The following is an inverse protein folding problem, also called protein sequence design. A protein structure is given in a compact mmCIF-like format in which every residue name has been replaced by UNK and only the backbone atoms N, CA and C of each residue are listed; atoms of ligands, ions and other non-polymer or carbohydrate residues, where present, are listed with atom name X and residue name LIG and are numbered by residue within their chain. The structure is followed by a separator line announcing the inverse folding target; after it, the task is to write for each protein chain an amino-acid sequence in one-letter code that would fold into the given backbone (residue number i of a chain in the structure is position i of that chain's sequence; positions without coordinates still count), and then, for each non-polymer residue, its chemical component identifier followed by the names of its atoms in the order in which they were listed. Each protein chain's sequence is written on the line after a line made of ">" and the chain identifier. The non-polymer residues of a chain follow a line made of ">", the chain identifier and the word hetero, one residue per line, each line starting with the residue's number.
data_IF_526733615979
#
_entry.id   IF_526733615979
#
_cell.length_a   1.000
_cell.length_b   1.000
_cell.length_c   1.000
_cell.angle_alpha   90.00
_cell.angle_beta   90.00
_cell.angle_gamma   90.00
#
_symmetry.space_group_name_H-M   'P 1'
#
loop_
_entity.id
_entity.type
_entity.pdbx_description
1 polymer ?
#
# COMPACT_ATOMS: atom_id res chain seq x y z
N UNK A 1 5.83 -7.30 -33.93
CA UNK A 1 5.50 -6.26 -34.89
C UNK A 1 3.74 -5.77 -34.21
N UNK A 2 4.01 -4.67 -33.61
CA UNK A 2 2.79 -3.85 -33.12
C UNK A 2 1.58 -4.26 -32.86
N UNK A 3 1.70 -4.27 -31.58
CA UNK A 3 0.15 -4.03 -30.88
C UNK A 3 -0.02 -2.46 -30.28
N UNK A 4 -0.63 -1.59 -31.12
CA UNK A 4 -0.93 -0.36 -30.76
C UNK A 4 -1.88 -0.15 -29.53
N UNK A 5 -1.73 0.30 -28.18
CA UNK A 5 -2.18 0.86 -27.45
C UNK A 5 -3.06 1.81 -28.15
N UNK A 6 -4.04 2.11 -27.92
CA UNK A 6 -5.35 3.15 -27.58
C UNK A 6 -5.80 3.62 -26.40
N UNK A 7 -5.13 4.74 -26.64
CA UNK A 7 -5.61 5.27 -25.01
C UNK A 7 -7.43 5.87 -24.84
N UNK A 8 -8.08 5.16 -23.82
CA UNK A 8 -9.22 5.46 -23.59
C UNK A 8 -8.89 6.55 -23.02
N UNK A 9 -10.51 7.68 -23.56
CA UNK A 9 -10.92 8.93 -23.64
C UNK A 9 -11.99 9.04 -22.23
N UNK A 10 -11.74 9.38 -21.27
CA UNK A 10 -13.07 9.61 -20.55
C UNK A 10 -13.68 10.68 -21.03
N UNK A 11 -15.05 10.60 -21.57
CA UNK A 11 -16.22 11.46 -22.20
C UNK A 11 -16.95 11.79 -20.94
N UNK A 12 -16.90 12.70 -20.19
CA UNK A 12 -18.31 13.18 -19.13
C UNK A 12 -19.64 13.96 -19.81
N UNK A 13 -20.50 13.03 -19.65
CA UNK A 13 -21.47 13.48 -20.30
C UNK A 13 -22.61 13.53 -19.05
N UNK A 14 -23.03 14.60 -19.01
CA UNK A 14 -23.93 15.26 -18.26
C UNK A 14 -25.44 14.97 -18.67
N UNK A 15 -26.39 14.24 -17.82
CA UNK A 15 -27.56 14.14 -18.06
C UNK A 15 -28.49 14.46 -16.61
N UNK A 16 -29.00 15.46 -16.98
CA UNK A 16 -30.08 16.51 -16.05
C UNK A 16 -31.39 15.65 -16.06
N UNK A 17 -31.95 15.24 -14.86
CA UNK A 17 -33.15 14.70 -14.37
C UNK A 17 -33.62 15.29 -13.31
N UNK A 18 -35.00 16.13 -13.82
CA UNK A 18 -35.88 16.71 -12.80
C UNK A 18 -36.56 15.66 -12.16
N UNK A 19 -36.89 16.27 -10.48
CA UNK A 19 -38.25 15.77 -9.77
C UNK A 19 -38.89 14.35 -10.05
N UNK A 20 -38.28 13.25 -9.25
CA UNK A 20 -38.84 12.72 -8.52
C UNK A 20 -40.50 11.61 -9.25
N UNK A 21 -39.45 10.54 -8.44
CA UNK A 21 -40.58 9.26 -7.77
C UNK A 21 -40.10 7.92 -8.13
N UNK A 22 -40.78 7.45 -7.35
CA UNK A 22 -40.43 5.92 -6.55
C UNK A 22 -40.47 5.01 -7.64
N UNK A 23 -39.51 3.95 -7.45
CA UNK A 23 -39.56 2.50 -8.30
C UNK A 23 -40.05 1.01 -7.36
N UNK A 24 -41.01 0.60 -7.48
CA UNK A 24 -41.37 -0.69 -7.68
C UNK A 24 -40.92 -1.46 -8.50
N UNK A 25 -39.92 -2.58 -7.85
CA UNK A 25 -39.57 -3.77 -8.38
C UNK A 25 -40.88 -4.99 -8.92
N UNK A 26 -41.42 -5.13 -9.81
CA UNK A 26 -41.86 -6.67 -10.35
C UNK A 26 -40.99 -7.66 -10.45
N UNK A 27 -41.25 -8.72 -9.87
CA UNK A 27 -40.76 -10.04 -10.00
C UNK A 27 -41.72 -10.90 -10.70
N UNK A 28 -41.13 -11.49 -12.22
CA UNK A 28 -41.90 -12.62 -12.88
C UNK A 28 -40.62 -13.37 -13.40
N UNK A 29 -40.80 -14.56 -13.12
CA UNK A 29 -39.68 -15.88 -13.43
C UNK A 29 -40.34 -16.66 -14.28
N UNK A 30 -39.61 -17.12 -14.96
CA UNK A 30 -40.07 -18.27 -16.17
C UNK A 30 -38.91 -19.16 -16.38
N UNK A 31 -38.51 -20.22 -15.39
CA UNK A 31 -38.29 -21.47 -15.88
C UNK A 31 -38.24 -22.10 -17.28
N UNK A 32 -37.28 -22.55 -18.19
CA UNK A 32 -36.37 -23.92 -17.29
C UNK A 32 -35.42 -24.23 -18.20
N UNK A 33 -34.16 -24.57 -18.44
CA UNK A 33 -32.93 -25.59 -19.32
C UNK A 33 -31.56 -24.90 -18.91
N UNK A 34 -31.34 -25.83 -18.27
CA UNK A 34 -30.10 -26.21 -17.80
C UNK A 34 -29.13 -26.94 -18.75
N UNK A 35 -27.99 -26.14 -18.87
CA UNK A 35 -26.77 -26.60 -19.69
C UNK A 35 -25.56 -25.72 -19.71
N UNK A 36 -24.37 -25.50 -19.09
CA UNK A 36 -23.01 -24.03 -18.52
C UNK A 36 -23.57 -23.20 -18.94
N UNK A 37 -23.56 -22.08 -17.76
CA UNK A 37 -22.87 -21.67 -17.36
C UNK A 37 -22.61 -21.23 -16.00
N UNK A 38 -21.40 -21.04 -15.57
CA UNK A 38 -20.85 -20.77 -14.03
C UNK A 38 -22.03 -19.48 -14.14
N UNK A 39 -23.01 -19.40 -13.27
CA UNK A 39 -23.13 -18.28 -12.21
C UNK A 39 -22.30 -17.06 -12.51
N UNK A 40 -22.06 -15.76 -12.74
CA UNK A 40 -21.40 -15.12 -12.67
C UNK A 40 -22.27 -14.38 -11.56
N UNK A 41 -21.19 -14.57 -10.55
CA UNK A 41 -21.30 -14.11 -8.79
C UNK A 41 -21.60 -12.73 -9.00
N UNK A 42 -22.97 -12.03 -8.68
CA UNK A 42 -22.82 -10.87 -8.61
C UNK A 42 -22.05 -10.38 -8.26
N UNK A 43 -21.52 -9.12 -9.02
CA UNK A 43 -20.59 -8.23 -9.31
C UNK A 43 -21.11 -7.29 -7.87
N UNK A 44 -20.41 -7.11 -6.54
CA UNK A 44 -20.26 -5.67 -6.31
C UNK A 44 -21.72 -5.02 -5.46
N UNK A 45 -21.79 -5.37 -4.15
CA UNK A 45 -22.34 -4.64 -3.02
C UNK A 45 -20.90 -4.56 -2.28
N UNK A 46 -19.26 -4.06 -2.89
CA UNK A 46 -18.78 -3.83 -1.50
C UNK A 46 -18.89 -2.93 -0.89
N UNK A 47 -19.20 -3.48 0.54
CA UNK A 47 -19.24 -2.54 1.39
C UNK A 47 -18.52 -3.03 2.96
N UNK A 48 -17.58 -1.76 2.89
CA UNK A 48 -16.71 -1.32 4.16
C UNK A 48 -15.43 -2.46 4.51
N UNK A 49 -14.53 -3.20 4.03
CA UNK A 49 -13.62 -4.01 5.48
C UNK A 49 -12.55 -4.17 4.65
N UNK A 50 -11.96 -3.55 3.68
CA UNK A 50 -10.22 -3.28 3.02
C UNK A 50 -10.49 -2.20 3.76
N UNK A 51 -9.13 -1.73 4.33
CA UNK A 51 -8.27 -0.71 4.63
C UNK A 51 -7.04 -0.80 3.69
N UNK A 52 -6.88 0.28 2.84
CA UNK A 52 -6.02 0.23 1.73
C UNK A 52 -4.95 1.04 1.90
N UNK A 53 -3.69 1.27 1.24
CA UNK A 53 -2.46 2.35 1.97
C UNK A 53 -2.94 3.56 2.11
N UNK A 54 -3.87 4.08 1.33
CA UNK A 54 -4.40 4.98 0.86
C UNK A 54 -5.30 5.68 1.97
N UNK A 55 -5.88 4.92 2.69
CA UNK A 55 -7.17 5.28 3.65
C UNK A 55 -5.63 4.51 4.74
N UNK A 56 -4.95 4.24 4.95
CA UNK A 56 -3.73 4.42 6.03
C UNK A 56 -3.04 5.45 5.97
N UNK A 57 -2.85 5.96 4.59
CA UNK A 57 -2.06 7.70 4.70
C UNK A 57 -3.03 8.72 4.99
N UNK A 58 -4.08 8.46 5.13
CA UNK A 58 -5.18 9.47 5.13
C UNK A 58 -5.48 9.27 6.60
N UNK A 59 -5.64 8.15 7.57
CA UNK A 59 -5.95 8.41 8.70
C UNK A 59 -4.15 8.85 9.31
N UNK A 60 -3.50 8.69 8.98
CA UNK A 60 -2.33 9.28 9.58
C UNK A 60 -2.07 10.76 9.54
N UNK A 61 -3.07 10.90 8.38
CA UNK A 61 -2.76 12.53 7.94
C UNK A 61 -4.19 13.23 8.92
N UNK A 62 -5.53 12.37 9.31
CA UNK A 62 -6.27 13.12 10.25
C UNK A 62 -5.65 12.99 11.51
N UNK A 63 -4.76 12.29 11.65
CA UNK A 63 -4.15 12.18 12.96
C UNK A 63 -3.37 13.37 13.33
N UNK A 64 -2.23 13.79 12.14
CA UNK A 64 -1.35 14.33 12.16
C UNK A 64 -1.86 15.82 12.14
N UNK A 65 -3.00 15.95 11.69
CA UNK A 65 -4.02 17.19 11.52
C UNK A 65 -4.45 17.59 13.24
N UNK A 66 -5.14 16.37 13.10
CA UNK A 66 -6.13 16.52 14.74
C UNK A 66 -5.03 16.99 16.14
N UNK A 67 -3.65 16.46 15.83
CA UNK A 67 -2.73 16.86 16.90
C UNK A 67 -2.17 18.30 16.75
N UNK A 68 -2.61 19.28 15.73
CA UNK A 68 -2.22 20.50 14.98
C UNK A 68 -0.65 20.44 14.45
N UNK A 69 -0.47 19.45 14.46
CA UNK A 69 1.41 19.15 13.79
C UNK A 69 1.72 20.16 12.73
N UNK A 70 1.08 20.35 12.07
CA UNK A 70 1.06 21.05 10.62
C UNK A 70 0.88 23.00 11.05
N UNK A 71 0.66 22.98 12.02
CA UNK A 71 0.87 24.11 12.20
C UNK A 71 2.29 24.86 12.49
N UNK A 72 2.63 26.71 12.04
CA UNK A 72 3.80 26.45 11.61
C UNK A 72 4.56 26.99 13.26
N UNK A 73 3.89 26.95 14.13
CA UNK A 73 4.48 26.79 15.44
C UNK A 73 4.39 26.13 16.48
N UNK A 74 4.15 24.60 15.70
CA UNK A 74 3.99 23.19 16.50
C UNK A 74 5.67 22.38 17.31
N UNK A 75 5.73 22.06 18.14
CA UNK A 75 7.13 21.75 18.49
C UNK A 75 7.27 20.58 18.07
N UNK A 76 6.19 19.96 17.51
CA UNK A 76 6.30 18.71 16.11
C UNK A 76 6.59 19.04 14.95
N UNK A 77 6.97 19.74 14.44
CA UNK A 77 6.88 20.15 12.98
C UNK A 77 7.21 19.60 11.92
N UNK A 78 6.05 18.80 10.74
CA UNK A 78 6.44 17.58 9.83
C UNK A 78 6.86 18.28 8.88
N UNK A 79 8.32 18.24 9.16
CA UNK A 79 9.21 18.41 7.72
C UNK A 79 9.72 17.19 7.48
N UNK A 80 9.79 17.24 6.11
CA UNK A 80 10.69 15.64 5.75
C UNK A 80 11.73 15.16 6.10
N UNK A 81 12.60 16.14 6.53
CA UNK A 81 13.70 16.34 7.34
C UNK A 81 13.51 15.47 8.92
N UNK A 82 12.32 15.73 9.72
CA UNK A 82 12.28 15.14 11.18
C UNK A 82 11.47 13.83 10.72
N UNK A 83 10.60 13.61 9.89
CA UNK A 83 9.60 12.73 9.65
C UNK A 83 10.94 11.66 9.27
N UNK A 84 11.91 11.57 8.49
CA UNK A 84 12.80 10.52 7.68
C UNK A 84 13.80 10.62 8.99
N UNK A 85 13.95 11.21 10.02
CA UNK A 85 14.75 11.61 11.03
C UNK A 85 13.88 10.16 12.15
N UNK A 86 12.62 10.53 12.45
CA UNK A 86 11.45 9.99 13.31
C UNK A 86 11.48 8.50 12.63
N UNK A 87 11.46 8.23 11.08
CA UNK A 87 11.60 6.53 10.70
C UNK A 87 12.03 5.82 10.97
N UNK A 88 13.83 6.94 10.59
CA UNK A 88 14.93 6.05 11.36
C UNK A 88 14.86 5.57 13.00
N UNK A 89 14.24 6.26 13.66
CA UNK A 89 14.52 5.90 15.46
C UNK A 89 13.54 4.87 15.64
N UNK A 90 12.83 4.75 15.14
CA UNK A 90 11.45 3.63 15.16
C UNK A 90 11.70 2.17 14.58
N UNK A 91 12.62 2.49 13.70
CA UNK A 91 13.57 1.25 12.29
C UNK A 91 14.66 0.95 13.75
N UNK A 92 15.20 1.76 14.43
CA UNK A 92 16.01 1.38 15.52
C UNK A 92 15.28 0.39 16.83
N UNK A 93 14.21 1.38 17.26
CA UNK A 93 12.89 0.64 18.27
C UNK A 93 12.68 -1.16 17.84
N UNK A 94 12.50 -1.53 16.59
CA UNK A 94 12.69 -2.70 15.84
C UNK A 94 13.86 -3.41 16.30
N UNK A 95 15.29 -2.73 15.95
CA UNK A 95 16.50 -3.82 15.88
C UNK A 95 16.97 -4.00 18.04
N UNK A 96 16.10 -3.09 18.17
CA UNK A 96 16.54 -3.00 20.21
C UNK A 96 15.45 -4.72 20.68
N UNK A 97 14.60 -4.82 19.99
CA UNK A 97 13.82 -6.26 20.75
C UNK A 97 14.46 -7.25 20.08
N UNK A 98 15.90 -7.03 19.41
CA UNK A 98 16.44 -8.48 18.70
C UNK A 98 17.70 -8.44 19.42
N UNK A 99 18.39 -7.36 19.88
CA UNK A 99 19.73 -6.78 20.35
C UNK A 99 20.14 -7.99 21.37
N UNK A 100 19.60 -8.94 21.85
CA UNK A 100 20.16 -10.16 22.56
C UNK A 100 19.54 -11.08 22.47
N UNK A 101 18.61 -11.37 21.29
CA UNK A 101 18.30 -12.37 21.40
C UNK A 101 17.26 -12.34 19.78
N UNK A 102 17.69 -13.69 18.78
CA UNK A 102 17.09 -14.09 17.76
C UNK A 102 15.75 -14.43 18.20
N UNK A 103 15.18 -14.22 19.06
CA UNK A 103 13.72 -14.93 19.16
C UNK A 103 12.58 -13.52 19.52
N UNK A 104 12.06 -13.74 18.56
CA UNK A 104 10.36 -12.92 19.01
C UNK A 104 9.83 -13.18 20.50
N UNK A 105 10.60 -12.39 21.36
CA UNK A 105 10.09 -12.43 22.97
C UNK A 105 8.19 -11.73 23.00
N UNK A 106 8.70 -10.55 22.51
CA UNK A 106 7.34 -9.39 22.30
C UNK A 106 6.98 -9.17 21.18
N UNK A 107 6.03 -10.61 20.73
CA UNK A 107 4.88 -10.06 19.27
C UNK A 107 4.50 -8.49 19.46
N UNK A 108 3.91 -7.97 20.34
CA UNK A 108 2.90 -7.04 20.62
C UNK A 108 3.85 -5.92 20.35
N UNK A 109 5.01 -5.95 20.80
CA UNK A 109 6.21 -4.40 20.92
C UNK A 109 6.16 -4.85 19.65
N UNK A 110 6.77 -5.77 18.85
CA UNK A 110 7.35 -5.44 17.23
C UNK A 110 6.25 -5.19 16.34
N UNK A 111 4.99 -5.73 16.89
CA UNK A 111 3.86 -4.80 15.97
C UNK A 111 3.98 -3.32 16.17
N UNK A 112 3.73 -3.36 17.31
CA UNK A 112 4.11 -1.86 17.49
C UNK A 112 4.79 -1.07 16.79
N UNK A 113 5.60 -1.19 16.84
CA UNK A 113 7.40 -1.13 16.14
C UNK A 113 7.54 -0.65 14.50
N UNK A 114 6.92 -1.95 14.24
CA UNK A 114 6.56 -1.86 12.66
C UNK A 114 5.43 -1.11 12.24
N UNK A 115 4.07 -0.83 13.10
CA UNK A 115 3.63 0.15 12.93
C UNK A 115 3.76 1.35 12.61
N UNK A 116 4.89 1.66 13.54
CA UNK A 116 5.45 3.54 14.05
C UNK A 116 6.09 3.15 12.62
N UNK A 117 7.34 2.57 12.34
CA UNK A 117 8.31 2.68 11.19
C UNK A 117 7.16 3.25 10.05
N UNK A 118 6.29 2.40 10.04
CA UNK A 118 5.32 2.59 8.38
C UNK A 118 4.40 3.57 8.67
N UNK A 119 4.09 3.94 9.66
CA UNK A 119 3.54 5.57 9.65
C UNK A 119 4.27 6.68 9.55
N UNK A 120 5.61 6.69 10.06
CA UNK A 120 5.94 7.30 9.29
C UNK A 120 6.76 7.80 7.97
N UNK A 121 6.70 6.73 7.70
CA UNK A 121 6.96 6.47 6.05
C UNK A 121 5.96 6.71 5.00
N UNK A 122 4.55 6.70 5.22
CA UNK A 122 3.12 6.66 5.06
C UNK A 122 3.40 8.47 5.15
N UNK A 123 3.26 9.01 5.73
CA UNK A 123 2.94 10.54 6.22
C UNK A 123 4.13 11.29 5.66
N UNK A 124 5.45 11.04 5.52
CA UNK A 124 6.54 11.10 4.77
C UNK A 124 6.57 10.59 2.93
N UNK A 125 6.18 9.48 2.29
CA UNK A 125 5.60 10.16 1.26
C UNK A 125 4.70 10.90 0.66
N UNK A 126 3.22 10.56 1.73
CA UNK A 126 2.48 11.78 1.46
C UNK A 126 2.99 13.27 1.02
N UNK A 127 3.56 13.98 2.06
CA UNK A 127 4.23 15.16 2.26
C UNK A 127 5.27 15.17 1.04
N UNK A 128 5.95 14.46 0.50
CA UNK A 128 6.98 14.24 -0.69
C UNK A 128 6.00 14.05 -2.20
N UNK A 129 5.01 13.89 -1.70
CA UNK A 129 3.95 13.92 -3.21
C UNK A 129 4.52 12.41 -3.81
N UNK A 130 5.08 11.67 -3.23
CA UNK A 130 5.46 10.43 -3.79
C UNK A 130 4.38 8.99 -3.55
N UNK A 131 3.87 8.60 -5.07
CA UNK A 131 2.96 7.45 -4.38
C UNK A 131 3.40 6.34 -4.03
N UNK A 132 3.57 6.16 -2.91
CA UNK A 132 4.11 4.90 -2.04
C UNK A 132 3.80 3.66 -2.78
N UNK A 133 2.34 3.32 -3.11
CA UNK A 133 1.92 2.51 -3.95
C UNK A 133 2.74 1.95 -4.96
N UNK A 134 2.46 2.52 -5.83
CA UNK A 134 3.72 2.57 -7.50
C UNK A 134 4.71 2.81 -7.46
N UNK A 135 5.86 3.42 -6.00
CA UNK A 135 7.07 3.05 -6.17
C UNK A 135 7.31 1.63 -5.31
N UNK A 136 6.36 0.93 -4.60
CA UNK A 136 6.98 -0.30 -4.13
C UNK A 136 6.69 -1.57 -5.51
N UNK A 137 5.63 -1.31 -6.11
CA UNK A 137 5.65 -2.40 -7.14
C UNK A 137 6.55 -1.84 -8.19
N UNK A 138 6.90 -0.95 -8.30
CA UNK A 138 8.19 -0.74 -9.55
C UNK A 138 9.95 -1.40 -8.88
N UNK A 139 9.53 -1.03 -7.31
CA UNK A 139 10.62 -1.69 -6.74
C UNK A 139 10.70 -2.68 -6.78
N UNK A 140 9.59 -3.85 -6.40
CA UNK A 140 9.53 -5.24 -6.59
C UNK A 140 9.99 -5.82 -7.99
N UNK A 141 9.30 -5.21 -9.07
CA UNK A 141 9.77 -5.27 -10.69
C UNK A 141 11.65 -5.35 -10.96
N UNK A 142 12.27 -4.46 -10.09
CA UNK A 142 13.49 -3.99 -10.03
C UNK A 142 14.35 -5.61 -9.28
N UNK A 143 13.62 -5.81 -8.18
CA UNK A 143 14.14 -6.77 -7.06
C UNK A 143 13.85 -8.03 -7.93
N UNK A 144 12.83 -8.69 -8.60
CA UNK A 144 12.74 -9.86 -9.23
C UNK A 144 14.02 -10.17 -10.41
N UNK A 145 14.77 -8.86 -10.95
CA UNK A 145 15.66 -9.24 -12.10
C UNK A 145 16.95 -8.86 -10.81
N UNK A 146 16.97 -8.99 -9.71
CA UNK A 146 18.18 -8.43 -9.18
C UNK A 146 19.21 -10.19 -8.66
N UNK A 147 20.47 -10.18 -8.75
CA UNK A 147 20.92 -11.38 -9.02
C UNK A 147 21.49 -10.99 -7.15
N UNK A 148 21.70 -11.52 -6.01
CA UNK A 148 22.47 -11.00 -5.19
C UNK A 148 23.24 -11.91 -4.39
N UNK A 149 23.67 -12.98 -4.65
CA UNK A 149 24.83 -14.10 -4.16
C UNK A 149 26.26 -14.16 -5.07
N UNK A 150 26.22 -12.93 -5.94
CA UNK A 150 27.25 -12.84 -7.02
C UNK A 150 28.79 -12.82 -6.46
N UNK A 151 28.73 -12.77 -5.25
CA UNK A 151 30.13 -12.26 -4.32
C UNK A 151 30.34 -13.89 -3.52
N UNK A 152 29.45 -14.84 -3.90
CA UNK A 152 29.54 -15.87 -3.39
C UNK A 152 30.12 -17.17 -3.89
N UNK A 153 29.72 -16.91 -5.46
CA UNK A 153 30.27 -17.08 -6.52
C UNK A 153 31.54 -17.23 -7.07
N UNK A 154 31.98 -15.70 -6.86
CA UNK A 154 33.46 -15.10 -6.70
C UNK A 154 34.64 -15.79 -6.05
N UNK A 155 34.23 -15.91 -4.74
CA UNK A 155 34.88 -16.58 -3.76
C UNK A 155 35.11 -18.09 -4.35
N UNK A 156 34.22 -19.05 -4.81
CA UNK A 156 34.24 -20.74 -5.17
C UNK A 156 34.95 -20.44 -5.99
N UNK A 157 35.16 -19.81 -6.67
CA UNK A 157 35.71 -19.83 -8.22
C UNK A 157 37.71 -19.27 -7.88
N UNK A 158 37.83 -18.66 -7.27
CA UNK A 158 39.28 -18.14 -6.32
C UNK A 158 39.87 -19.26 -5.74
N UNK A 159 38.88 -20.16 -4.60
CA UNK A 159 39.47 -21.22 -3.73
C UNK A 159 40.24 -22.24 -4.68
N UNK A 160 39.02 -22.67 -5.62
CA UNK A 160 39.22 -23.91 -6.85
C UNK A 160 40.04 -23.64 -8.05
N UNK A 161 41.00 -22.49 -7.56
CA UNK A 161 42.48 -22.81 -8.61
C UNK A 161 43.63 -22.75 -7.93
N UNK A 162 43.42 -23.28 -6.33
CA UNK A 162 44.74 -23.43 -5.77
C UNK A 162 45.74 -24.54 -5.53
N UNK A 163 45.59 -26.25 -6.38
CA UNK A 163 45.85 -27.15 -6.35
C UNK A 163 45.98 -27.79 -7.47
#
# INVERSE_FOLDING_TARGET
>A
MNDEWRPVRNSVERINWGTGTTLRYFLHATCEDCLSATPLTPDIMYNSLLMDIEDLTRAMDRFVTAKGWYLPDSPRPQTPKNLAISLSIEAAEVLELFQWSEKQRHPDELASELADVMLYLLQLARLTGIDLETAVIDKLKINYRREWDQHLIDESEQNGKKD
#
